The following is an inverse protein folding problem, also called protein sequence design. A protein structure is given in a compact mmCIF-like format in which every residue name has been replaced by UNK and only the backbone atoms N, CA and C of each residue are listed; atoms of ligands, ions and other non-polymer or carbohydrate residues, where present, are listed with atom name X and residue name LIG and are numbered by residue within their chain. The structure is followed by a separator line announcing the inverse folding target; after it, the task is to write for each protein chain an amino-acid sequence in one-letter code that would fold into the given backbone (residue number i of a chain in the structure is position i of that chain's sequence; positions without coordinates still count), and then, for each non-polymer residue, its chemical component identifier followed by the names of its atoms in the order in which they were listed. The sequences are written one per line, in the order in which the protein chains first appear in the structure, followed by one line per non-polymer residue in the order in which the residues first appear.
data_IF_213611155046
#
_entry.id   IF_213611155046
#
_cell.length_a   1.000
_cell.length_b   1.000
_cell.length_c   1.000
_cell.angle_alpha   90.00
_cell.angle_beta   90.00
_cell.angle_gamma   90.00
#
_symmetry.space_group_name_H-M   'P 1'
#
loop_
_entity.id
_entity.type
_entity.pdbx_description
1 polymer ?
#
# COMPACT_ATOMS: atom_id res chain seq x y z
N UNK A 1 -2.29 15.18 11.39
CA UNK A 1 -3.14 15.46 9.94
C UNK A 1 -2.44 15.65 8.50
N UNK A 2 -1.76 16.94 8.67
CA UNK A 2 -1.17 16.69 7.76
C UNK A 2 0.27 16.03 7.00
N UNK A 3 1.20 16.16 8.00
CA UNK A 3 2.60 14.99 7.95
C UNK A 3 1.46 13.71 7.94
N UNK A 4 0.53 13.43 8.57
CA UNK A 4 -0.03 11.79 8.05
C UNK A 4 -0.29 11.69 6.59
N UNK A 5 -0.88 12.78 6.15
CA UNK A 5 -1.39 12.42 4.64
C UNK A 5 -0.07 12.02 4.15
N UNK A 6 1.31 13.24 4.53
CA UNK A 6 2.03 12.80 3.43
C UNK A 6 2.79 11.60 3.28
N UNK A 7 3.00 11.03 4.64
CA UNK A 7 3.80 9.50 5.17
C UNK A 7 2.86 8.92 4.58
N UNK A 8 1.29 8.81 4.80
CA UNK A 8 0.56 7.74 3.89
C UNK A 8 0.75 7.72 2.17
N UNK A 9 0.81 8.76 1.70
CA UNK A 9 0.53 9.22 -0.23
C UNK A 9 2.47 8.91 0.07
N UNK A 10 3.29 8.79 0.35
CA UNK A 10 4.35 8.18 0.48
C UNK A 10 5.00 6.78 -0.08
N UNK A 11 4.07 6.28 1.15
CA UNK A 11 3.99 4.93 2.01
C UNK A 11 3.30 3.79 0.59
N UNK A 12 2.02 4.77 0.30
CA UNK A 12 1.22 4.21 -0.72
C UNK A 12 1.99 4.10 -2.20
N UNK A 13 3.06 4.97 -2.33
CA UNK A 13 3.88 5.46 -3.63
C UNK A 13 4.72 3.91 -3.57
N UNK A 14 5.34 3.80 -2.48
CA UNK A 14 6.29 2.96 -2.24
C UNK A 14 6.05 1.10 -1.97
N UNK A 15 4.51 1.08 -1.71
CA UNK A 15 3.54 -0.33 -2.00
C UNK A 15 4.05 -0.49 -3.33
N UNK A 16 3.13 0.39 -4.12
CA UNK A 16 2.59 0.33 -5.48
C UNK A 16 3.82 -0.02 -6.39
N UNK A 17 5.16 0.82 -6.20
CA UNK A 17 6.33 0.19 -6.25
C UNK A 17 6.83 -1.12 -6.51
N UNK A 18 6.66 -1.72 -5.45
CA UNK A 18 7.07 -2.86 -5.28
C UNK A 18 6.14 -3.93 -5.84
N UNK A 19 4.74 -3.47 -5.62
CA UNK A 19 3.74 -4.49 -6.45
C UNK A 19 3.98 -4.69 -7.93
N UNK A 20 4.39 -3.22 -8.50
CA UNK A 20 4.27 -3.59 -10.19
C UNK A 20 6.07 -4.17 -10.50
N UNK A 21 6.94 -4.55 -9.64
CA UNK A 21 8.52 -5.14 -9.67
C UNK A 21 7.83 -6.60 -9.20
N UNK A 22 7.08 -6.99 -8.49
CA UNK A 22 6.22 -8.13 -8.79
C UNK A 22 5.79 -8.79 -9.19
N UNK A 23 4.82 -7.69 -10.18
CA UNK A 23 4.06 -8.15 -10.98
C UNK A 23 5.05 -8.79 -11.99
N UNK A 24 5.93 -7.82 -12.61
CA UNK A 24 6.99 -8.00 -13.49
C UNK A 24 7.95 -9.13 -13.49
N UNK A 25 8.52 -9.61 -11.99
CA UNK A 25 9.04 -10.87 -11.87
C UNK A 25 8.25 -12.08 -11.90
N UNK A 26 6.73 -12.06 -12.01
CA UNK A 26 5.96 -13.24 -12.02
C UNK A 26 5.76 -13.36 -13.50
N UNK A 27 5.52 -12.04 -13.92
CA UNK A 27 5.42 -12.51 -15.79
C UNK A 27 6.75 -12.86 -16.41
N UNK A 28 8.06 -12.55 -16.03
CA UNK A 28 9.08 -12.97 -16.23
C UNK A 28 9.40 -14.08 -15.54
N UNK A 29 9.14 -14.70 -14.38
CA UNK A 29 9.30 -16.26 -13.89
C UNK A 29 8.34 -17.25 -14.71
N UNK A 30 7.04 -17.09 -14.89
CA UNK A 30 6.01 -18.17 -15.65
C UNK A 30 7.18 -17.65 -17.34
N UNK A 31 7.40 -17.01 -17.88
CA UNK A 31 7.99 -16.68 -19.18
C UNK A 31 9.20 -17.54 -19.51
N UNK A 32 9.47 -17.49 -18.40
CA UNK A 32 10.95 -18.51 -18.10
C UNK A 32 10.82 -20.09 -18.02
N UNK A 33 9.87 -20.36 -17.06
CA UNK A 33 9.36 -21.71 -16.93
C UNK A 33 8.88 -22.07 -17.93
N UNK A 34 7.93 -21.23 -18.57
CA UNK A 34 7.28 -22.31 -20.05
C UNK A 34 8.82 -22.58 -21.09
N UNK A 35 9.58 -21.09 -20.83
CA UNK A 35 10.54 -22.03 -21.98
C UNK A 35 11.29 -23.26 -21.35
N UNK A 36 11.75 -23.50 -20.15
CA UNK A 36 12.20 -24.38 -19.52
C UNK A 36 11.50 -25.74 -20.04
N UNK A 37 9.97 -25.65 -19.98
CA UNK A 37 9.58 -26.53 -20.49
C UNK A 37 9.49 -27.52 -21.58
N UNK A 38 9.43 -26.49 -22.24
CA UNK A 38 9.92 -26.19 -23.99
C UNK A 38 11.21 -26.99 -24.23
N UNK A 39 12.21 -26.29 -24.08
CA UNK A 39 13.17 -27.11 -23.80
C UNK A 39 13.47 -28.81 -23.33
N UNK A 40 12.91 -28.88 -22.16
CA UNK A 40 12.71 -30.13 -21.59
C UNK A 40 11.91 -31.30 -22.71
N UNK A 41 10.57 -30.54 -22.82
CA UNK A 41 9.79 -31.25 -24.07
C UNK A 41 10.97 -31.83 -25.32
N UNK A 42 12.04 -30.90 -25.97
CA UNK A 42 12.76 -30.83 -27.10
C UNK A 42 14.03 -31.89 -26.75
N UNK A 43 14.55 -31.77 -25.16
CA UNK A 43 15.57 -32.88 -25.08
C UNK A 43 14.84 -34.48 -25.03
N UNK A 44 13.91 -33.99 -24.41
CA UNK A 44 13.03 -35.59 -24.56
C UNK A 44 12.98 -36.30 -25.98
N UNK A 45 12.53 -35.48 -26.99
CA UNK A 45 12.88 -35.89 -28.39
C UNK A 45 13.98 -36.53 -28.84
N UNK A 46 15.17 -35.31 -28.38
CA UNK A 46 16.65 -35.91 -28.55
C UNK A 46 17.16 -36.88 -27.55
N UNK A 47 16.75 -37.76 -26.91
CA UNK A 47 16.62 -38.72 -25.88
C UNK A 47 17.97 -38.32 -25.02
N UNK A 48 17.85 -37.30 -24.59
CA UNK A 48 18.62 -36.82 -23.54
C UNK A 48 17.80 -36.34 -21.97
N UNK A 49 17.92 -37.68 -21.14
CA UNK A 49 17.43 -37.60 -20.01
C UNK A 49 17.90 -36.57 -18.76
N UNK A 50 19.49 -36.21 -19.10
CA UNK A 50 19.89 -35.85 -18.34
C UNK A 50 19.17 -34.43 -18.24
N UNK A 51 19.39 -33.80 -19.86
CA UNK A 51 18.69 -32.44 -19.75
C UNK A 51 17.41 -32.42 -19.31
N UNK A 52 16.59 -33.10 -19.91
CA UNK A 52 14.74 -33.45 -19.33
C UNK A 52 15.09 -32.93 -18.05
N UNK A 53 15.79 -33.43 -17.44
CA UNK A 53 15.72 -33.51 -15.48
C UNK A 53 16.10 -32.21 -15.28
N UNK A 54 17.13 -31.45 -15.66
CA UNK A 54 17.55 -30.13 -15.58
C UNK A 54 16.67 -29.47 -15.81
N UNK A 55 15.75 -29.22 -16.80
CA UNK A 55 15.22 -28.12 -17.69
C UNK A 55 14.02 -28.38 -16.88
N UNK A 56 13.38 -29.66 -16.37
CA UNK A 56 12.07 -29.86 -15.69
C UNK A 56 12.07 -29.12 -14.34
N UNK A 57 13.46 -29.44 -13.59
CA UNK A 57 13.69 -28.87 -11.98
C UNK A 57 13.80 -27.31 -12.47
N UNK A 58 14.35 -26.55 -13.49
CA UNK A 58 14.38 -25.48 -13.58
C UNK A 58 12.87 -25.01 -13.45
N UNK A 59 11.91 -25.48 -14.50
CA UNK A 59 10.45 -24.86 -14.55
C UNK A 59 10.58 -25.01 -12.96
N UNK A 60 10.37 -26.36 -12.20
CA UNK A 60 9.62 -26.53 -10.74
C UNK A 60 10.37 -25.40 -9.97
N UNK A 61 11.45 -25.16 -10.11
CA UNK A 61 11.75 -23.37 -9.29
C UNK A 61 11.59 -22.44 -9.89
N UNK A 62 11.31 -22.01 -11.12
CA UNK A 62 10.20 -20.79 -11.06
C UNK A 62 8.62 -20.91 -10.89
N UNK A 63 8.08 -21.99 -11.01
CA UNK A 63 6.67 -22.42 -10.58
C UNK A 63 6.90 -21.34 -8.76
N UNK A 64 7.93 -22.18 -8.08
CA UNK A 64 7.93 -21.90 -6.83
C UNK A 64 7.84 -20.70 -6.53
N UNK A 65 8.80 -19.82 -7.00
CA UNK A 65 8.90 -18.32 -7.30
C UNK A 65 7.95 -17.67 -7.32
N UNK A 66 6.78 -17.74 -8.51
CA UNK A 66 5.81 -17.68 -9.06
C UNK A 66 5.28 -17.81 -7.38
N UNK A 67 4.85 -18.46 -7.33
CA UNK A 67 3.89 -18.67 -6.21
C UNK A 67 4.13 -17.77 -4.75
N UNK A 68 5.79 -18.28 -4.71
CA UNK A 68 5.97 -16.96 -3.22
C UNK A 68 5.42 -15.37 -3.39
N UNK A 69 5.71 -14.90 -5.02
CA UNK A 69 5.76 -13.63 -5.64
C UNK A 69 4.27 -13.44 -5.12
N UNK A 70 3.13 -14.47 -5.44
CA UNK A 70 1.24 -13.89 -5.57
C UNK A 70 1.74 -14.07 -4.24
N UNK A 71 1.59 -14.67 -3.78
CA UNK A 71 1.45 -14.57 -1.79
C UNK A 71 1.53 -13.06 -1.44
N UNK A 72 2.96 -12.53 -1.98
CA UNK A 72 3.32 -11.19 -1.01
C UNK A 72 2.62 -10.39 -1.97
N UNK A 73 2.01 -10.78 -3.27
CA UNK A 73 1.53 -9.48 -4.04
C UNK A 73 0.05 -9.40 -3.68
N UNK A 74 -0.06 -10.45 -2.98
CA UNK A 74 -1.68 -10.03 -2.19
C UNK A 74 -2.05 -9.44 -0.98
N UNK A 75 -0.78 -9.50 0.04
CA UNK A 75 0.00 -8.86 1.57
C UNK A 75 0.12 -7.42 0.73
N UNK A 76 1.18 -7.17 0.03
CA UNK A 76 0.72 -5.80 -0.44
C UNK A 76 -0.64 -4.61 -0.83
N UNK A 77 -1.88 -5.80 -1.49
CA UNK A 77 -2.46 -5.25 -2.10
C UNK A 77 -3.27 -5.03 -0.83
N UNK A 78 -3.52 -6.04 0.63
CA UNK A 78 -4.06 -5.17 1.53
C UNK A 78 -3.82 -4.36 2.42
N UNK A 79 -2.19 -3.57 2.33
CA UNK A 79 -1.85 -2.70 2.50
C UNK A 79 -2.08 -1.32 1.44
N UNK A 80 -1.99 -1.81 0.39
CA UNK A 80 -2.08 -0.50 -0.74
C UNK A 80 -3.92 -0.49 -0.59
N UNK A 81 -4.59 -1.17 -0.16
CA UNK A 81 -6.35 -0.51 -0.21
C UNK A 81 -6.27 -0.31 1.51
N UNK A 82 -5.67 -0.58 2.53
CA UNK A 82 -5.83 -0.01 3.59
C UNK A 82 -5.42 1.57 3.67
N UNK A 83 -4.51 1.76 3.21
CA UNK A 83 -3.50 3.12 3.07
C UNK A 83 -4.58 3.82 2.44
N UNK A 84 -5.28 3.46 0.85
CA UNK A 84 -5.60 4.64 0.58
C UNK A 84 -6.98 4.77 1.13
N UNK A 85 -7.79 3.71 1.85
CA UNK A 85 -8.63 4.00 2.83
C UNK A 85 -8.42 4.87 4.02
N UNK A 86 -7.23 4.94 4.66
CA UNK A 86 -6.95 5.75 5.74
C UNK A 86 -6.68 7.22 4.61
N UNK A 87 -6.13 7.19 4.04
CA UNK A 87 -6.00 8.27 3.03
C UNK A 87 -7.31 9.18 2.87
N UNK A 88 -8.68 8.51 2.23
CA UNK A 88 -9.65 9.18 2.04
C UNK A 88 -10.04 9.42 3.62
N UNK A 89 -10.32 9.01 4.48
CA UNK A 89 -10.43 9.00 5.71
C UNK A 89 -10.14 10.47 6.40
N UNK A 90 -8.63 10.65 6.25
CA UNK A 90 -8.15 11.69 6.72
C UNK A 90 -8.67 12.78 5.74
N UNK A 91 -8.02 12.92 4.68
CA UNK A 91 -8.76 13.76 3.75
C UNK A 91 -10.19 14.35 4.54
N UNK A 92 -11.21 13.30 4.71
CA UNK A 92 -12.96 13.63 4.69
C UNK A 92 -12.83 14.71 6.06
N UNK A 93 -11.74 14.27 7.15
CA UNK A 93 -12.10 15.02 8.46
C UNK A 93 -11.14 15.90 8.00
N UNK A 94 -10.45 16.51 7.03
CA UNK A 94 -9.38 17.51 7.16
C UNK A 94 -10.53 18.39 6.69
N UNK A 95 -11.80 18.18 5.76
CA UNK A 95 -13.01 18.93 5.31
C UNK A 95 -14.21 19.42 6.44
N UNK A 96 -13.97 18.45 6.95
CA UNK A 96 -14.85 18.47 8.63
C UNK A 96 -14.36 19.99 9.25
N UNK A 97 -12.81 19.28 10.08
CA UNK A 97 -12.35 19.57 10.77
C UNK A 97 -12.41 21.93 10.21
N UNK A 98 -12.23 21.93 8.74
CA UNK A 98 -12.39 23.28 7.92
C UNK A 98 -13.18 24.27 8.02
N UNK A 99 -14.61 23.43 8.05
CA UNK A 99 -16.03 23.62 7.99
C UNK A 99 -16.53 23.99 9.59
N UNK A 100 -16.05 23.08 10.40
CA UNK A 100 -16.17 23.34 11.79
C UNK A 100 -14.96 24.91 12.48
N UNK A 101 -14.35 25.00 11.70
CA UNK A 101 -13.14 26.55 11.97
C UNK A 101 -13.78 27.64 11.33
N UNK A 102 -14.60 27.44 10.14
CA UNK A 102 -15.49 28.45 9.84
C UNK A 102 -16.81 29.19 10.38
N UNK A 103 -17.25 28.23 11.14
CA UNK A 103 -19.08 28.54 11.90
C UNK A 103 -18.26 29.10 13.23
N UNK A 104 -17.46 28.49 13.90
CA UNK A 104 -17.35 29.14 15.13
C UNK A 104 -16.88 30.73 15.28
N UNK A 105 -17.88 31.41 15.78
CA UNK A 105 -17.68 32.75 16.23
C UNK A 105 -15.99 33.51 16.86
N UNK A 106 -15.42 32.75 17.80
CA UNK A 106 -14.00 32.93 18.11
C UNK A 106 -13.10 32.92 16.43
N UNK A 107 -13.23 33.27 15.17
CA UNK A 107 -12.72 32.37 14.49
C UNK A 107 -12.79 33.11 13.08
N UNK A 108 -13.28 34.86 13.05
CA UNK A 108 -13.50 35.52 11.63
C UNK A 108 -11.77 36.15 11.11
N UNK A 109 -11.06 35.89 11.97
CA UNK A 109 -9.60 36.17 11.65
C UNK A 109 -9.00 34.73 10.93
N UNK A 110 -9.12 33.59 11.59
CA UNK A 110 -8.63 32.30 11.23
C UNK A 110 -8.77 31.73 9.62
N UNK A 111 -10.34 31.97 9.28
CA UNK A 111 -11.07 31.47 8.29
C UNK A 111 -10.60 32.05 6.79
N UNK A 112 -10.14 33.77 7.25
CA UNK A 112 -9.70 34.37 6.12
C UNK A 112 -8.21 33.82 5.61
N UNK A 113 -7.13 33.35 6.52
CA UNK A 113 -6.01 33.08 6.19
C UNK A 113 -6.11 31.42 5.72
N UNK A 114 -6.23 30.71 6.10
CA UNK A 114 -6.55 29.35 6.21
C UNK A 114 -7.62 28.98 4.99
N UNK A 115 -8.18 29.63 3.75
CA UNK A 115 -8.44 29.32 2.61
C UNK A 115 -7.34 29.86 1.79
N UNK A 116 -6.32 30.13 1.61
CA UNK A 116 -5.99 30.20 0.91
C UNK A 116 -4.86 29.52 1.02
N UNK A 117 -4.78 28.97 2.03
CA UNK A 117 -3.27 28.12 2.92
C UNK A 117 -3.86 26.73 2.06
N UNK A 118 -5.06 26.35 2.02
CA UNK A 118 -5.26 24.54 1.95
C UNK A 118 -4.97 24.32 0.95
N UNK A 119 -4.68 24.93 -0.42
CA UNK A 119 -4.13 24.71 -1.82
C UNK A 119 -2.64 24.07 -1.70
N UNK A 120 -1.66 24.06 -0.17
CA UNK A 120 -0.36 23.76 -0.38
C UNK A 120 0.43 23.96 1.53
N UNK A 121 -0.24 24.31 2.64
CA UNK A 121 0.10 25.36 3.37
C UNK A 121 0.06 24.67 4.98
N UNK A 122 0.45 23.70 5.36
CA UNK A 122 0.65 23.18 6.73
C UNK A 122 2.22 23.79 6.97
N UNK A 123 3.21 23.99 6.23
CA UNK A 123 4.38 24.20 6.63
C UNK A 123 4.64 25.84 6.87
N UNK A 124 3.81 26.62 5.82
CA UNK A 124 4.17 27.86 5.89
C UNK A 124 3.11 28.83 6.93
N UNK A 125 2.33 28.39 7.79
CA UNK A 125 1.59 29.75 8.72
C UNK A 125 2.26 29.57 10.26
N UNK A 126 3.23 29.88 9.94
CA UNK A 126 3.90 29.55 11.58
C UNK A 126 4.61 31.34 12.27
N UNK A 127 4.13 31.87 11.90
CA UNK A 127 4.52 33.41 12.28
C UNK A 127 3.54 34.57 12.05
N UNK A 128 2.78 34.71 13.17
CA UNK A 128 2.07 35.55 13.75
C UNK A 128 1.29 35.71 15.04
N UNK A 129 0.80 36.85 15.60
CA UNK A 129 -0.21 36.38 16.49
C UNK A 129 -1.35 35.58 16.78
N UNK A 130 -1.87 35.12 15.71
CA UNK A 130 -3.15 34.34 15.52
C UNK A 130 -2.85 32.61 15.75
N UNK A 131 -1.59 32.33 16.26
CA UNK A 131 -0.84 31.13 16.42
C UNK A 131 -1.47 31.00 17.88
N UNK A 132 -1.58 30.99 18.88
CA UNK A 132 -2.31 30.67 20.04
C UNK A 132 -3.93 30.01 19.77
N UNK A 133 -4.31 31.01 19.04
CA UNK A 133 -5.96 30.59 18.73
C UNK A 133 -6.12 29.35 18.03
N UNK A 134 -5.13 29.49 16.85
CA UNK A 134 -5.13 28.34 15.87
C UNK A 134 -4.57 27.09 16.96
N UNK A 135 -3.70 27.14 17.41
CA UNK A 135 -2.87 25.93 18.16
C UNK A 135 -4.31 25.19 19.35
N UNK A 136 -4.40 26.68 19.94
CA UNK A 136 -5.87 25.78 20.91
C UNK A 136 -7.38 25.37 19.80
N UNK A 137 -7.61 26.05 18.77
CA UNK A 137 -8.74 25.04 17.83
C UNK A 137 -8.05 24.03 17.64
N UNK A 138 -6.49 23.51 17.09
CA UNK A 138 -6.07 22.46 16.80
C UNK A 138 -5.87 21.54 17.86
N UNK A 139 -5.96 22.09 19.37
CA UNK A 139 -5.86 20.60 20.50
C UNK A 139 -6.63 20.15 20.69
N UNK A 140 -8.31 20.99 20.30
CA UNK A 140 -9.67 20.18 20.57
C UNK A 140 -10.13 19.14 19.48
N UNK A 141 -9.54 19.92 18.19
CA UNK A 141 -9.98 19.08 16.95
C UNK A 141 -8.74 17.75 16.98
N UNK A 142 -7.75 17.96 17.24
CA UNK A 142 -6.93 16.97 17.35
C UNK A 142 -7.43 15.86 18.15
N UNK A 143 -7.72 16.02 19.52
CA UNK A 143 -8.21 14.96 20.47
C UNK A 143 -9.09 14.22 20.31
N UNK A 144 -10.06 14.52 19.03
CA UNK A 144 -11.35 13.88 18.58
C UNK A 144 -10.50 12.80 17.44
N UNK A 145 -9.30 13.30 16.56
CA UNK A 145 -9.18 12.54 15.81
C UNK A 145 -7.70 11.74 15.93
N UNK A 146 -7.16 11.67 17.41
CA UNK A 146 -6.44 11.16 17.84
C UNK A 146 -5.79 10.12 17.30
N UNK A 147 -6.76 9.27 17.35
CA UNK A 147 -6.94 7.81 17.42
C UNK A 147 -7.29 7.24 16.09
N UNK A 148 -7.82 8.24 15.07
CA UNK A 148 -7.18 8.36 13.86
C UNK A 148 -5.81 8.30 13.05
N UNK A 149 -5.21 9.63 13.34
CA UNK A 149 -3.71 9.27 13.65
C UNK A 149 -2.83 8.45 14.08
N UNK A 150 -3.53 8.08 15.02
CA UNK A 150 -2.26 6.94 16.14
C UNK A 150 -2.44 5.72 15.09
N UNK A 151 -4.06 5.36 14.64
CA UNK A 151 -4.05 3.35 14.10
C UNK A 151 -3.35 4.25 12.39
N UNK A 152 -3.52 5.09 11.69
CA UNK A 152 -2.67 5.22 10.70
C UNK A 152 -1.15 5.07 10.76
N UNK A 153 -0.83 6.14 11.77
CA UNK A 153 0.84 6.16 11.79
C UNK A 153 1.47 4.17 12.22
N UNK A 154 0.05 3.74 13.35
CA UNK A 154 0.74 2.12 13.53
C UNK A 154 0.92 1.40 12.27
N UNK A 155 -0.11 1.75 10.93
CA UNK A 155 -0.72 0.59 10.08
C UNK A 155 0.43 1.54 8.99
N UNK A 156 0.98 2.52 8.88
CA UNK A 156 2.12 3.13 7.63
C UNK A 156 3.63 2.79 8.10
N UNK A 157 4.06 2.32 9.95
CA UNK A 157 4.63 1.52 10.24
C UNK A 157 4.95 0.50 9.86
N UNK A 158 4.11 -0.37 10.20
CA UNK A 158 3.51 -1.78 9.93
C UNK A 158 4.13 -2.05 8.57
N UNK A 159 3.49 -1.00 7.62
CA UNK A 159 3.82 -1.04 6.19
C UNK A 159 4.94 -0.93 5.52
N UNK A 160 5.92 -0.24 6.54
CA UNK A 160 7.11 0.20 6.16
C UNK A 160 8.12 -1.34 6.28
N UNK A 161 7.74 -1.84 7.26
CA UNK A 161 8.54 -3.08 7.60
C UNK A 161 8.29 -4.15 6.85
N UNK A 162 6.81 -4.54 6.44
CA UNK A 162 7.00 -5.37 5.35
C UNK A 162 7.49 -5.37 3.89
N UNK A 163 7.72 -3.83 3.66
CA UNK A 163 8.19 -3.57 2.49
C UNK A 163 9.64 -3.52 2.59
N UNK A 164 10.34 -3.08 3.72
CA UNK A 164 12.07 -3.27 4.32
C UNK A 164 12.21 -4.76 4.30
N UNK A 165 11.62 -5.33 4.44
CA UNK A 165 12.35 -6.93 4.68
C UNK A 165 11.76 -7.65 3.25
N UNK A 166 11.51 -7.04 2.26
CA UNK A 166 11.41 -7.51 1.26
C UNK A 166 12.52 -7.39 -0.03
N UNK A 167 13.43 -7.88 -0.03
CA UNK A 167 14.70 -8.08 -0.75
C UNK A 167 14.92 -8.55 -2.09
N UNK A 168 14.31 -8.34 -3.22
CA UNK A 168 13.51 -8.79 -4.72
C UNK A 168 15.07 -10.01 -5.24
N UNK A 169 16.26 -9.06 -5.19
CA UNK A 169 17.25 -10.10 -5.68
C UNK A 169 17.66 -11.13 -4.57
N UNK A 170 17.24 -11.46 -3.06
CA UNK A 170 16.90 -12.53 -2.83
C UNK A 170 16.30 -13.12 -2.37
N UNK A 171 15.16 -12.59 -2.52
CA UNK A 171 14.21 -13.95 -2.52
C UNK A 171 13.99 -13.96 -0.84
N UNK A 172 14.74 -13.39 -0.22
CA UNK A 172 14.57 -13.16 1.54
C UNK A 172 13.85 -12.48 1.88
N UNK A 173 12.27 -13.03 2.73
CA UNK A 173 11.62 -11.96 3.09
C UNK A 173 11.38 -12.55 4.73
N UNK A 174 11.96 -11.52 5.19
CA UNK A 174 11.65 -11.12 6.64
C UNK A 174 10.25 -11.62 7.36
N UNK A 175 10.10 -12.59 7.95
CA UNK A 175 9.13 -13.18 8.61
C UNK A 175 8.67 -12.09 9.62
N UNK A 176 9.52 -11.11 10.19
CA UNK A 176 8.84 -10.43 11.35
C UNK A 176 7.91 -9.62 10.49
N UNK A 177 8.23 -8.63 9.64
CA UNK A 177 7.38 -7.62 8.64
C UNK A 177 6.09 -8.20 8.73
N UNK A 178 5.58 -9.35 7.98
CA UNK A 178 4.43 -10.18 7.60
C UNK A 178 3.91 -10.80 8.77
N UNK A 179 4.24 -11.19 9.89
CA UNK A 179 4.02 -11.71 11.32
C UNK A 179 3.13 -9.87 11.62
N UNK A 180 3.63 -9.15 11.79
CA UNK A 180 3.11 -7.98 12.02
C UNK A 180 1.92 -7.45 11.56
N UNK A 181 1.62 -7.40 10.55
CA UNK A 181 0.39 -7.55 9.37
C UNK A 181 -0.76 -8.52 9.10
N UNK A 182 0.19 -9.51 9.77
CA UNK A 182 -1.26 -10.70 9.85
C UNK A 182 -1.64 -10.44 11.46
N UNK A 183 -1.15 -10.15 12.03
CA UNK A 183 -1.44 -9.70 13.43
C UNK A 183 -2.49 -8.80 13.63
N UNK A 184 -1.97 -7.51 12.57
CA UNK A 184 -2.94 -6.63 12.71
C UNK A 184 -3.94 -6.92 11.96
N UNK A 185 -4.75 -7.93 10.61
CA UNK A 185 -5.68 -8.72 10.33
C UNK A 185 -6.68 -8.93 10.83
N UNK A 186 -5.69 -10.00 11.80
CA UNK A 186 -6.60 -10.54 13.09
C UNK A 186 -7.51 -10.05 13.83
N UNK A 187 -6.76 -8.65 14.54
CA UNK A 187 -7.32 -7.57 15.34
C UNK A 187 -9.07 -7.11 14.84
N UNK A 188 -9.92 -7.25 15.27
CA UNK A 188 -10.51 -6.48 15.19
C UNK A 188 -11.06 -5.09 15.51
N UNK A 189 -10.59 -4.75 16.06
CA UNK A 189 -10.43 -3.61 16.94
C UNK A 189 -10.09 -2.59 16.12
N UNK A 190 -10.17 -2.10 14.63
CA UNK A 190 -9.77 -0.64 14.50
C UNK A 190 -11.18 0.19 14.35
N UNK A 191 -10.86 1.23 15.30
CA UNK A 191 -12.05 1.98 15.63
C UNK A 191 -12.12 3.40 14.50
N UNK A 192 -11.09 3.59 13.15
CA UNK A 192 -10.91 4.11 12.06
C UNK A 192 -11.33 3.02 10.93
N UNK A 193 -11.57 2.07 10.72
CA UNK A 193 -11.75 1.31 9.66
C UNK A 193 -13.10 0.39 9.78
N UNK A 194 -13.46 0.57 11.23
CA UNK A 194 -14.42 -0.66 11.87
C UNK A 194 -14.79 -1.82 10.81
N UNK A 195 -16.17 -1.19 10.34
CA UNK A 195 -16.56 -2.88 9.29
C UNK A 195 -15.97 -2.89 8.32
N UNK A 196 -15.42 -1.99 7.69
CA UNK A 196 -14.81 -1.55 6.34
C UNK A 196 -13.04 -2.62 5.98
N UNK A 197 -12.49 -3.04 7.14
CA UNK A 197 -11.44 -3.61 7.42
C UNK A 197 -11.26 -5.29 7.05
N UNK A 198 -12.32 -6.11 7.45
CA UNK A 198 -12.92 -7.27 6.61
C UNK A 198 -13.05 -7.14 5.71
N UNK A 199 -13.82 -6.21 4.72
CA UNK A 199 -14.01 -6.09 3.27
C UNK A 199 -12.89 -5.63 2.27
N UNK A 200 -12.01 -4.90 2.72
CA UNK A 200 -10.86 -4.35 2.43
C UNK A 200 -10.00 -5.41 1.97
N UNK A 201 -9.67 -6.46 3.58
CA UNK A 201 -8.85 -7.82 3.70
C UNK A 201 -9.86 -8.85 2.47
N UNK A 202 -10.94 -9.15 2.15
CA UNK A 202 -11.18 -9.98 1.54
C UNK A 202 -11.38 -9.96 0.14
N UNK A 203 -11.18 -7.99 -0.35
CA UNK A 203 -10.97 -7.54 -1.72
C UNK A 203 -9.81 -8.20 -2.14
N UNK A 204 -8.72 -7.97 -1.67
CA UNK A 204 -7.68 -8.09 -1.82
C UNK A 204 -7.61 -9.64 -2.30
N UNK A 205 -8.20 -10.31 -1.10
CA UNK A 205 -7.60 -11.84 -1.47
C UNK A 205 -8.79 -12.47 -2.57
N UNK A 206 -9.47 -11.59 -3.48
CA UNK A 206 -10.27 -11.73 -4.33
C UNK A 206 -10.04 -11.80 -5.87
N UNK A 207 -9.51 -12.57 -6.48
CA UNK A 207 -9.11 -12.87 -7.74
C UNK A 207 -10.03 -12.13 -9.13
N UNK A 208 -11.40 -11.77 -8.52
CA UNK A 208 -11.90 -11.31 -9.33
C UNK A 208 -12.04 -9.57 -9.02
N UNK A 209 -11.67 -9.28 -7.97
CA UNK A 209 -11.54 -8.16 -7.56
C UNK A 209 -10.32 -6.94 -8.06
N UNK A 210 -9.75 -7.05 -9.03
CA UNK A 210 -8.45 -7.21 -9.23
C UNK A 210 -8.15 -5.13 -9.29
N UNK A 211 -6.84 -5.19 -8.09
CA UNK A 211 -6.82 -3.67 -8.14
C UNK A 211 -6.10 -3.30 -9.17
N UNK A 212 -7.14 -2.29 -9.67
CA UNK A 212 -6.00 -1.05 -10.66
C UNK A 212 -5.14 -0.62 -10.06
N UNK A 213 -3.51 -0.15 -10.54
CA UNK A 213 -2.70 0.53 -9.70
C UNK A 213 -2.91 1.95 -10.84
N UNK A 214 -3.32 3.22 -10.18
CA UNK A 214 -3.18 4.23 -11.19
C UNK A 214 -1.72 3.95 -11.22
N UNK A 215 -1.87 4.47 -13.02
CA UNK A 215 -0.79 4.49 -13.99
C UNK A 215 0.02 3.23 -14.32
N UNK A 216 -0.81 2.35 -14.05
CA UNK A 216 -0.46 0.94 -14.49
C UNK A 216 -0.98 0.33 -15.86
N UNK A 217 -1.77 1.52 -16.60
CA UNK A 217 -2.44 1.17 -17.81
C UNK A 217 -1.35 0.93 -19.11
N UNK A 218 0.46 0.89 -19.13
CA UNK A 218 0.73 0.43 -19.76
C UNK A 218 1.48 -1.06 -19.21
N UNK A 219 1.12 -1.07 -18.13
CA UNK A 219 1.83 -2.64 -17.77
C UNK A 219 0.97 -3.77 -18.15
N UNK A 220 -0.61 -3.66 -18.05
CA UNK A 220 -1.50 -4.71 -18.26
C UNK A 220 -1.51 -4.54 -19.66
N UNK A 221 -1.14 -4.06 -20.77
CA UNK A 221 -0.24 -4.21 -21.97
C UNK A 221 0.44 -5.39 -22.62
N UNK A 222 1.07 -5.28 -21.64
CA UNK A 222 2.00 -6.44 -21.48
C UNK A 222 1.91 -7.81 -21.58
N UNK A 223 0.37 -7.95 -20.84
CA UNK A 223 -0.06 -9.42 -20.25
C UNK A 223 -0.94 -9.47 -21.77
N UNK A 224 -1.35 -8.41 -22.44
CA UNK A 224 -2.53 -8.50 -23.73
C UNK A 224 -1.71 -8.87 -24.83
N UNK A 225 -0.26 -9.03 -25.19
CA UNK A 225 0.07 -9.51 -26.54
C UNK A 225 0.95 -10.78 -25.62
N UNK A 226 0.04 -12.00 -25.93
CA UNK A 226 -0.10 -13.39 -25.90
C UNK A 226 -0.76 -14.17 -27.06
#
# INVERSE_FOLDING_TARGET
MGKILSQTEGQMGTVRGVMVQLRTAIANAERNRTTALKLADQAGKENNPLQVRVKSKTASIYGRSTMTYQELLAKLEVMYRVLNKYHDIAKSNIEVMTVELQESTMRHSAARAVGAAMKGFWSIMSTGQDKEMYDLAKEHIAEEWDNTVGEMENFVAISKDVVSSFDLDQGVLEEDGLKQLAEWEQKADSLVLGAEKPALIAAANDPTDVLHLPGSEDYEQLFKKQ
#
